data_IF_545858186488
#
_entry.id   IF_545858186488
#
_cell.length_a   1.000
_cell.length_b   1.000
_cell.length_c   1.000
_cell.angle_alpha   90.00
_cell.angle_beta   90.00
_cell.angle_gamma   90.00
#
_symmetry.space_group_name_H-M   'P 1'
#
loop_
_entity.id
_entity.type
_entity.pdbx_description
1 polymer ?
#
# COMPACT_ATOMS: atom_id res chain seq x y z
N UNK A 1 -30.16 -2.08 -27.93
CA UNK A 1 -30.29 -3.61 -27.59
C UNK A 1 -28.83 -3.49 -26.62
N UNK A 2 -28.78 -3.81 -25.19
CA UNK A 2 -27.31 -4.41 -25.11
C UNK A 2 -27.44 -6.06 -24.30
N UNK A 3 -26.60 -7.03 -24.84
CA UNK A 3 -27.17 -7.95 -24.94
C UNK A 3 -26.32 -8.57 -23.30
N UNK A 4 -27.12 -8.87 -22.28
CA UNK A 4 -26.99 -9.61 -21.25
C UNK A 4 -25.71 -10.66 -21.57
N UNK A 5 -24.17 -10.64 -20.58
CA UNK A 5 -23.89 -11.59 -21.37
C UNK A 5 -23.95 -12.63 -19.64
N UNK A 6 -24.27 -13.69 -19.82
CA UNK A 6 -25.21 -14.10 -18.84
C UNK A 6 -24.13 -14.97 -17.41
N UNK A 7 -23.51 -13.87 -16.78
CA UNK A 7 -23.21 -14.16 -15.64
C UNK A 7 -23.43 -12.86 -14.58
N UNK A 8 -24.02 -12.14 -14.93
CA UNK A 8 -23.80 -10.44 -14.63
C UNK A 8 -25.48 -9.75 -13.21
N UNK A 9 -26.04 -10.52 -13.80
CA UNK A 9 -27.47 -10.43 -12.77
C UNK A 9 -27.22 -10.70 -11.45
N UNK A 10 -26.42 -11.41 -10.67
CA UNK A 10 -26.72 -12.07 -9.13
C UNK A 10 -25.19 -11.57 -8.44
N UNK A 11 -25.37 -10.31 -7.57
CA UNK A 11 -24.48 -10.00 -6.52
C UNK A 11 -23.78 -8.47 -7.16
N UNK A 12 -24.23 -7.19 -7.65
CA UNK A 12 -23.03 -6.09 -7.36
C UNK A 12 -22.53 -5.82 -5.72
N UNK A 13 -21.32 -6.92 -5.98
CA UNK A 13 -20.64 -6.28 -4.77
C UNK A 13 -19.06 -6.42 -5.60
N UNK A 14 -18.73 -4.89 -5.70
CA UNK A 14 -17.92 -4.53 -5.31
C UNK A 14 -16.39 -5.33 -5.46
N UNK A 15 -16.52 -5.61 -3.92
CA UNK A 15 -15.42 -6.16 -2.80
C UNK A 15 -14.94 -7.61 -4.10
N UNK A 16 -16.07 -8.53 -4.15
CA UNK A 16 -15.92 -9.94 -5.16
C UNK A 16 -15.64 -9.79 -5.91
N UNK A 17 -15.48 -8.66 -6.91
CA UNK A 17 -15.23 -8.38 -8.30
C UNK A 17 -13.69 -7.53 -8.42
N UNK A 18 -13.36 -6.87 -7.02
CA UNK A 18 -11.97 -6.74 -6.66
C UNK A 18 -11.51 -8.37 -6.43
N UNK A 19 -11.64 -9.17 -6.17
CA UNK A 19 -11.13 -10.12 -5.52
C UNK A 19 -10.72 -11.08 -6.66
N UNK A 20 -11.76 -11.46 -7.82
CA UNK A 20 -11.85 -12.32 -8.65
C UNK A 20 -11.37 -11.89 -9.80
N UNK A 21 -11.00 -10.67 -10.33
CA UNK A 21 -10.18 -9.94 -10.79
C UNK A 21 -8.60 -10.07 -10.40
N UNK A 22 -8.11 -10.66 -8.93
CA UNK A 22 -7.18 -10.73 -8.37
C UNK A 22 -5.95 -9.30 -8.07
N UNK A 23 -7.06 -8.49 -7.88
CA UNK A 23 -6.26 -6.87 -7.82
C UNK A 23 -5.90 -6.05 -6.50
N UNK A 24 -6.33 -7.55 -5.27
CA UNK A 24 -5.84 -7.57 -4.28
C UNK A 24 -4.01 -7.86 -3.92
N UNK A 25 -3.97 -9.12 -5.04
CA UNK A 25 -2.55 -9.73 -5.28
C UNK A 25 -1.01 -8.49 -5.53
N UNK A 26 -1.64 -7.72 -6.25
CA UNK A 26 -1.07 -7.18 -7.59
C UNK A 26 0.29 -6.03 -6.66
N UNK A 27 1.28 -5.91 -7.38
CA UNK A 27 2.50 -5.47 -6.60
C UNK A 27 2.02 -3.54 -6.96
N UNK A 28 1.34 -3.13 -6.10
CA UNK A 28 0.96 -1.76 -6.40
C UNK A 28 2.20 -0.42 -5.84
N UNK A 29 2.87 -1.46 -4.48
CA UNK A 29 3.81 -0.71 -4.01
C UNK A 29 5.28 0.06 -4.80
N UNK A 30 5.53 -0.83 -6.01
CA UNK A 30 6.16 -0.44 -7.31
C UNK A 30 6.03 1.08 -7.73
N UNK A 31 4.83 1.63 -7.78
CA UNK A 31 4.38 2.81 -8.29
C UNK A 31 4.56 3.95 -7.12
N UNK A 32 4.89 3.63 -5.83
CA UNK A 32 5.60 4.40 -5.13
C UNK A 32 6.99 4.97 -5.25
N UNK A 33 7.76 3.63 -6.16
CA UNK A 33 9.18 4.40 -6.21
C UNK A 33 9.16 5.58 -7.20
N UNK A 34 8.52 5.81 -8.40
CA UNK A 34 8.04 6.86 -9.52
C UNK A 34 7.60 8.23 -8.74
N UNK A 35 6.75 8.26 -7.30
CA UNK A 35 5.85 8.61 -6.56
C UNK A 35 7.83 9.57 -5.82
N UNK A 36 8.79 8.63 -4.89
CA UNK A 36 9.34 8.79 -4.38
C UNK A 36 10.16 9.51 -5.38
N UNK A 37 10.82 9.15 -6.25
CA UNK A 37 12.01 9.57 -6.94
C UNK A 37 11.58 10.71 -7.88
N UNK A 38 10.26 11.20 -8.05
CA UNK A 38 9.97 12.61 -8.80
C UNK A 38 10.28 13.84 -7.55
N UNK A 39 10.39 13.25 -6.11
CA UNK A 39 11.01 14.42 -4.92
C UNK A 39 9.77 14.43 -4.45
N UNK A 40 8.16 13.76 -4.18
CA UNK A 40 6.87 13.77 -3.79
C UNK A 40 7.31 13.01 -1.98
N UNK A 41 7.13 14.02 -1.08
CA UNK A 41 7.46 13.47 0.13
C UNK A 41 5.94 12.69 0.10
N UNK A 42 6.63 11.33 0.73
CA UNK A 42 5.25 10.73 1.45
C UNK A 42 5.40 10.19 2.98
N UNK A 43 4.18 9.70 3.74
CA UNK A 43 3.90 9.55 4.79
C UNK A 43 3.63 8.00 5.20
N UNK A 44 4.25 7.18 5.70
CA UNK A 44 3.82 5.95 5.72
C UNK A 44 3.23 5.92 7.74
N UNK A 45 2.42 5.95 7.84
CA UNK A 45 1.52 6.03 9.25
C UNK A 45 0.74 4.82 9.57
N UNK A 46 0.74 4.11 10.87
CA UNK A 46 0.60 2.75 11.05
C UNK A 46 0.16 3.07 12.55
N UNK A 47 -1.04 2.18 12.70
CA UNK A 47 -1.38 2.12 14.77
C UNK A 47 -0.45 0.36 14.65
N UNK A 48 0.05 0.48 15.95
CA UNK A 48 0.80 -0.39 16.29
C UNK A 48 -0.09 -1.36 17.27
N UNK A 49 -1.13 -1.42 17.18
CA UNK A 49 -2.52 -2.33 17.38
C UNK A 49 -3.68 -2.90 16.36
N UNK A 50 -3.13 -2.66 14.96
CA UNK A 50 -3.44 -2.73 13.99
C UNK A 50 -3.09 -4.39 13.55
N UNK A 51 -4.04 -5.11 13.39
CA UNK A 51 -3.66 -6.77 13.04
C UNK A 51 -3.20 -6.86 11.29
N UNK A 52 -4.58 -6.38 10.91
CA UNK A 52 -4.36 -6.67 9.43
C UNK A 52 -3.83 -5.95 8.26
N UNK A 53 -3.54 -4.89 8.99
CA UNK A 53 -2.26 -3.54 8.17
C UNK A 53 -1.41 -2.98 9.13
N UNK A 54 -0.87 -3.80 10.09
CA UNK A 54 0.38 -3.69 10.98
C UNK A 54 1.47 -3.71 10.30
N UNK A 55 2.52 -2.33 12.01
CA UNK A 55 3.48 -1.37 11.45
C UNK A 55 4.56 -2.47 11.18
N UNK A 56 4.73 -3.86 11.72
CA UNK A 56 5.57 -4.30 11.33
C UNK A 56 6.08 -4.82 9.48
N UNK A 57 4.46 -4.72 9.39
CA UNK A 57 4.71 -5.55 7.54
C UNK A 57 5.12 -4.23 7.06
N UNK A 58 4.59 -3.17 7.27
CA UNK A 58 4.81 -1.33 6.73
C UNK A 58 6.53 -1.52 7.02
N UNK A 59 6.85 -1.77 8.22
CA UNK A 59 8.15 -1.19 8.14
C UNK A 59 8.98 -2.65 7.52
N UNK A 60 8.47 -3.61 7.59
CA UNK A 60 9.79 -4.64 6.64
C UNK A 60 9.73 -4.35 5.22
N UNK A 61 8.52 -3.73 4.56
CA UNK A 61 8.62 -3.91 3.32
C UNK A 61 8.96 -2.51 2.44
N UNK A 62 9.16 -1.13 3.67
CA UNK A 62 9.19 0.03 3.43
C UNK A 62 11.06 -0.05 3.29
N UNK A 63 11.65 -0.56 4.40
CA UNK A 63 13.18 -0.84 4.55
C UNK A 63 13.52 -1.70 3.81
N UNK A 64 12.55 -2.57 3.00
CA UNK A 64 12.88 -3.45 1.61
C UNK A 64 13.15 -2.44 0.06
N UNK A 65 12.13 -1.62 0.22
CA UNK A 65 12.22 -0.32 -0.88
C UNK A 65 12.96 -0.12 -1.75
N UNK A 66 13.17 -0.77 -3.14
CA UNK A 66 14.44 0.07 -4.41
C UNK A 66 13.99 0.90 -4.99
N UNK A 67 14.58 2.27 -4.18
CA UNK A 67 14.51 3.94 -4.70
C UNK A 67 15.83 4.19 -4.59
N UNK A 68 15.74 5.92 -5.07
CA UNK A 68 17.01 6.37 -4.87
C UNK A 68 17.40 6.64 -3.36
N UNK A 69 16.52 6.94 -2.80
CA UNK A 69 16.73 7.43 -1.40
C UNK A 69 16.76 6.32 0.10
N UNK A 70 16.69 4.54 -0.75
CA UNK A 70 16.60 3.53 0.34
C UNK A 70 17.60 3.07 1.15
N UNK A 71 18.88 3.43 0.52
CA UNK A 71 20.06 3.43 1.14
C UNK A 71 19.94 4.21 2.99
N UNK A 72 19.38 5.49 2.80
CA UNK A 72 19.56 6.93 3.32
C UNK A 72 18.35 6.25 4.72
N UNK A 73 17.26 6.38 3.78
CA UNK A 73 16.31 5.47 4.58
C UNK A 73 16.57 4.05 5.86
N UNK A 74 17.15 3.10 5.15
CA UNK A 74 17.45 2.23 6.01
C UNK A 74 18.33 1.98 6.81
N UNK A 75 19.47 3.29 6.88
CA UNK A 75 20.08 3.42 8.11
C UNK A 75 20.12 4.62 9.12
N UNK A 76 18.56 5.28 8.49
CA UNK A 76 18.22 6.22 9.53
C UNK A 76 17.74 5.64 11.00
N UNK A 77 18.02 6.26 11.59
CA UNK A 77 17.57 5.87 13.41
C UNK A 77 16.13 5.65 13.27
N UNK A 78 15.72 5.31 14.39
CA UNK A 78 13.92 4.89 14.87
C UNK A 78 14.33 6.38 15.84
N UNK A 79 13.08 7.53 15.98
CA UNK A 79 12.99 8.26 16.26
C UNK A 79 11.99 8.26 17.23
N UNK A 80 11.71 8.49 18.95
CA UNK A 80 10.65 8.45 19.35
C UNK A 80 9.28 9.88 18.93
N UNK A 81 8.89 9.95 18.15
CA UNK A 81 7.86 10.80 18.30
C UNK A 81 6.71 11.35 18.90
N UNK A 82 6.87 13.12 19.43
CA UNK A 82 6.26 13.30 20.51
C UNK A 82 5.26 14.17 19.97
N UNK A 83 4.21 14.51 20.34
CA UNK A 83 3.35 15.33 19.94
C UNK A 83 3.12 16.29 21.21
N UNK A 84 3.52 17.76 20.67
CA UNK A 84 2.82 19.37 21.73
C UNK A 84 1.16 19.25 21.16
N UNK A 85 0.63 19.11 22.11
CA UNK A 85 -1.05 19.46 22.43
C UNK A 85 -1.05 21.07 21.98
#
# INVERSE_FOLDING_TARGET
MRKCVPLNCLTKDSTITYLLNGDLMKPYYRHIIDVLDSGIPVLLYNGDEDFICNWLGVDAWSNKLEWSGSQGFAKAPIRKWEVDW
#
